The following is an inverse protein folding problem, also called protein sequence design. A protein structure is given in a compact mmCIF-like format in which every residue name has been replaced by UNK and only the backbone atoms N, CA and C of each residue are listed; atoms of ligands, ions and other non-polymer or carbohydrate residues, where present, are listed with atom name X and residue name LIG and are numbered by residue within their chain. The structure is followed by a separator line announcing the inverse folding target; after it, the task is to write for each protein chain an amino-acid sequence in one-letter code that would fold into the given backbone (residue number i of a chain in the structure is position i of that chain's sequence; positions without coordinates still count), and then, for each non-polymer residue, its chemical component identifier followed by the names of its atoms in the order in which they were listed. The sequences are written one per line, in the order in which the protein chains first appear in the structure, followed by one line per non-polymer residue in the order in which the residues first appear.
data_IF_761638960625
#
_entry.id   IF_761638960625
#
_cell.length_a   1.000
_cell.length_b   1.000
_cell.length_c   1.000
_cell.angle_alpha   90.00
_cell.angle_beta   90.00
_cell.angle_gamma   90.00
#
_symmetry.space_group_name_H-M   'P 1'
#
loop_
_entity.id
_entity.type
_entity.pdbx_description
1 polymer ?
#
# COMPACT_ATOMS: atom_id res chain seq x y z
N UNK A 1 -9.60 -6.25 -11.00
CA UNK A 1 -10.40 -6.80 -12.42
C UNK A 1 -11.51 -7.24 -11.65
N UNK A 2 -11.87 -7.95 -10.76
CA UNK A 2 -12.93 -8.52 -10.39
C UNK A 2 -14.75 -7.50 -10.23
N UNK A 3 -13.95 -6.56 -9.06
CA UNK A 3 -14.96 -4.90 -9.17
C UNK A 3 -15.41 -4.67 -10.17
N UNK A 4 -14.77 -4.29 -11.27
CA UNK A 4 -15.41 -3.91 -12.28
C UNK A 4 -16.28 -4.48 -13.39
N UNK A 5 -15.58 -5.73 -13.17
CA UNK A 5 -16.74 -7.15 -14.07
C UNK A 5 -17.71 -7.13 -13.22
N UNK A 6 -17.66 -6.87 -11.79
CA UNK A 6 -19.23 -6.75 -11.15
C UNK A 6 -19.81 -5.88 -11.36
N UNK A 7 -19.40 -4.47 -11.41
CA UNK A 7 -20.63 -3.46 -12.04
C UNK A 7 -21.09 -3.69 -13.21
N UNK A 8 -20.14 -4.43 -13.85
CA UNK A 8 -20.15 -4.10 -15.94
C UNK A 8 -22.04 -5.37 -15.77
N UNK A 9 -21.84 -6.48 -15.26
CA UNK A 9 -22.71 -7.43 -14.80
C UNK A 9 -23.82 -6.42 -14.06
N UNK A 10 -24.00 -5.96 -13.06
CA UNK A 10 -25.32 -5.11 -12.45
C UNK A 10 -25.46 -4.06 -13.02
N UNK A 11 -24.81 -3.34 -14.15
CA UNK A 11 -25.75 -2.43 -14.97
C UNK A 11 -25.05 -1.01 -13.73
N UNK A 12 -24.15 -0.66 -13.46
CA UNK A 12 -23.56 0.30 -12.69
C UNK A 12 -23.06 -0.15 -11.14
N UNK A 13 -22.96 1.34 -10.06
CA UNK A 13 -23.05 2.45 -10.30
C UNK A 13 -21.70 2.78 -11.48
N UNK A 14 -21.56 3.79 -12.30
CA UNK A 14 -21.06 4.41 -13.30
C UNK A 14 -20.95 5.85 -13.40
N UNK A 15 -19.14 6.06 -13.51
CA UNK A 15 -18.05 5.92 -13.64
C UNK A 15 -17.53 5.01 -12.34
N UNK A 16 -16.60 3.90 -12.88
CA UNK A 16 -15.94 4.03 -11.80
C UNK A 16 -14.49 4.42 -11.41
N UNK A 17 -14.16 5.33 -10.24
CA UNK A 17 -12.92 5.51 -10.02
C UNK A 17 -11.69 4.51 -9.43
N UNK A 18 -10.58 4.65 -10.00
CA UNK A 18 -9.20 4.09 -8.70
C UNK A 18 -9.42 4.31 -7.41
N UNK A 19 -9.09 3.87 -6.20
CA UNK A 19 -9.19 4.31 -5.05
C UNK A 19 -7.09 4.72 -4.53
N UNK A 20 -6.68 4.09 -5.64
CA UNK A 20 -4.82 3.63 -4.96
C UNK A 20 -4.23 5.49 -4.73
N UNK A 21 -4.51 6.29 -4.63
CA UNK A 21 -3.77 7.45 -4.97
C UNK A 21 -4.78 8.15 -3.81
N UNK A 22 -3.89 8.43 -2.44
CA UNK A 22 -4.46 8.99 -1.09
C UNK A 22 -4.93 10.10 -1.40
N UNK A 23 -4.01 11.54 -2.40
CA UNK A 23 -4.33 12.53 -3.09
C UNK A 23 -5.51 13.23 -3.63
N UNK A 24 -6.00 11.72 -4.31
CA UNK A 24 -7.00 11.67 -5.10
C UNK A 24 -7.95 11.60 -4.06
N UNK A 25 -8.35 10.55 -3.11
CA UNK A 25 -9.11 10.27 -2.04
C UNK A 25 -9.39 11.78 -1.67
N UNK A 26 -8.63 12.18 -0.91
CA UNK A 26 -8.94 13.23 -0.26
C UNK A 26 -9.02 14.38 -0.44
N UNK A 27 -8.91 14.62 -1.73
CA UNK A 27 -10.11 15.23 -3.04
C UNK A 27 -11.42 14.94 -3.29
N UNK A 28 -11.24 13.81 -3.34
CA UNK A 28 -12.70 13.34 -3.27
C UNK A 28 -13.96 13.56 -2.49
N UNK A 29 -13.57 12.82 -1.14
CA UNK A 29 -14.11 13.59 0.28
C UNK A 29 -14.61 14.86 0.33
N UNK A 30 -13.03 15.51 -0.10
CA UNK A 30 -13.92 16.85 0.27
C UNK A 30 -14.40 18.00 -0.22
N UNK A 31 -14.18 17.25 -1.73
CA UNK A 31 -14.83 18.35 -2.85
C UNK A 31 -16.00 17.49 -3.85
N UNK A 32 -15.76 16.46 -3.21
CA UNK A 32 -16.31 15.15 -4.40
C UNK A 32 -17.49 14.48 -3.91
N UNK A 33 -17.95 14.88 -2.78
CA UNK A 33 -18.33 14.04 -1.90
C UNK A 33 -19.44 12.65 -2.81
N UNK A 34 -20.33 13.41 -3.68
CA UNK A 34 -20.90 12.96 -4.15
C UNK A 34 -20.85 11.53 -5.35
N UNK A 35 -19.33 11.20 -5.40
CA UNK A 35 -18.71 10.34 -6.21
C UNK A 35 -18.15 9.22 -5.32
N UNK A 36 -18.59 9.22 -3.65
CA UNK A 36 -18.06 8.09 -3.38
C UNK A 36 -18.15 7.15 -3.31
N UNK A 37 -19.92 6.52 -3.71
CA UNK A 37 -20.26 5.80 -4.03
C UNK A 37 -19.37 4.96 -5.85
N UNK A 38 -18.82 5.34 -6.87
CA UNK A 38 -18.04 5.74 -7.74
C UNK A 38 -17.23 4.63 -7.55
N UNK A 39 -16.51 5.22 -6.07
CA UNK A 39 -14.83 5.02 -6.36
C UNK A 39 -14.84 3.39 -5.76
N UNK A 40 -13.41 3.12 -5.87
CA UNK A 40 -13.55 1.28 -5.95
C UNK A 40 -13.49 1.09 -4.45
N UNK A 41 -14.06 0.39 -4.20
CA UNK A 41 -13.41 -0.75 -2.56
C UNK A 41 -12.17 -1.22 -2.38
N UNK A 42 -11.47 -1.30 -3.41
CA UNK A 42 -10.17 -2.16 -3.36
C UNK A 42 -9.25 -1.02 -2.33
N UNK A 43 -8.77 -1.53 -1.20
CA UNK A 43 -7.70 -0.83 -1.07
C UNK A 43 -6.60 -0.31 -2.34
N UNK A 44 -5.58 0.36 -1.44
CA UNK A 44 -4.11 0.26 -2.21
C UNK A 44 -3.02 -0.31 -2.18
N UNK A 45 -2.19 -0.65 -3.09
CA UNK A 45 -1.10 -1.74 -2.78
C UNK A 45 -0.82 -2.21 -1.12
N UNK A 46 -0.13 -0.60 -1.32
CA UNK A 46 0.33 -0.56 0.86
C UNK A 46 -0.63 -0.58 1.15
N UNK A 47 -1.87 -0.88 1.68
CA UNK A 47 -2.90 -1.18 2.49
C UNK A 47 -3.72 -2.36 1.83
N UNK A 48 -3.32 -2.88 1.31
CA UNK A 48 -3.61 -4.50 0.36
C UNK A 48 -2.54 -5.20 1.59
N UNK A 49 -1.42 -5.09 1.46
CA UNK A 49 -0.09 -5.38 1.56
C UNK A 49 -0.05 -5.55 3.08
N UNK A 50 0.11 -4.76 3.93
CA UNK A 50 0.01 -4.85 4.65
C UNK A 50 -0.44 -5.63 5.75
N UNK A 51 -2.08 -5.75 5.67
CA UNK A 51 -2.62 -7.15 6.25
C UNK A 51 -1.92 -8.11 6.27
N UNK A 52 -2.14 -8.23 4.68
CA UNK A 52 -0.95 -10.01 4.42
C UNK A 52 -0.40 -10.14 5.08
N UNK A 53 1.24 -9.16 5.37
CA UNK A 53 1.87 -8.92 5.95
C UNK A 53 2.26 -9.34 7.79
N UNK A 54 0.90 -8.73 7.76
CA UNK A 54 0.63 -8.98 9.31
C UNK A 54 0.27 -10.21 9.82
N UNK A 55 -0.89 -10.67 8.24
CA UNK A 55 -1.85 -11.97 9.01
C UNK A 55 -0.98 -13.43 8.56
N UNK A 56 -0.98 -13.45 7.17
CA UNK A 56 -0.45 -14.55 6.59
C UNK A 56 1.45 -14.93 6.93
N UNK A 57 2.04 -13.82 6.40
CA UNK A 57 3.22 -13.79 6.62
C UNK A 57 3.78 -13.89 7.64
N UNK A 58 3.33 -13.34 8.66
CA UNK A 58 3.64 -13.51 10.38
C UNK A 58 3.11 -14.93 11.23
N UNK A 59 2.14 -15.39 10.55
CA UNK A 59 1.58 -16.80 10.68
C UNK A 59 2.60 -17.62 9.91
N UNK A 60 3.19 -17.49 8.31
CA UNK A 60 4.35 -18.40 8.24
C UNK A 60 5.42 -18.58 8.75
N UNK A 61 5.80 -17.29 8.95
CA UNK A 61 7.12 -17.10 9.78
C UNK A 61 7.46 -17.67 11.24
N UNK A 62 6.33 -17.58 11.74
CA UNK A 62 5.79 -18.40 13.26
C UNK A 62 6.10 -16.77 14.15
N UNK A 63 5.64 -15.62 14.17
CA UNK A 63 5.65 -14.70 14.66
C UNK A 63 4.28 -13.81 14.68
N UNK A 64 4.22 -13.74 16.12
CA UNK A 64 2.71 -12.65 16.19
C UNK A 64 3.06 -11.45 15.26
N UNK A 65 1.31 -10.92 14.94
CA UNK A 65 1.26 -10.04 13.99
C UNK A 65 1.41 -8.15 15.04
N UNK A 66 1.90 -8.54 16.08
CA UNK A 66 1.74 -7.15 16.81
C UNK A 66 3.40 -7.09 17.35
N UNK A 67 4.17 -8.41 16.72
CA UNK A 67 5.69 -8.06 16.69
C UNK A 67 6.61 -7.77 15.80
N UNK A 68 5.45 -7.79 14.48
CA UNK A 68 5.98 -7.36 13.10
C UNK A 68 5.58 -5.97 12.74
N UNK A 69 6.82 -5.20 12.64
CA UNK A 69 7.09 -3.56 12.38
C UNK A 69 6.75 -3.76 10.47
N UNK A 70 5.68 -3.15 9.60
CA UNK A 70 5.85 -2.58 8.42
C UNK A 70 6.21 -1.55 7.87
N UNK A 71 7.27 -1.92 7.34
CA UNK A 71 7.84 -0.03 6.40
C UNK A 71 7.82 -0.49 5.08
N UNK A 72 6.70 0.31 5.00
CA UNK A 72 6.64 0.94 3.20
C UNK A 72 7.53 2.27 2.41
N UNK A 73 8.32 1.62 1.93
CA UNK A 73 9.29 2.85 0.66
C UNK A 73 8.59 3.21 -0.60
N UNK A 74 8.08 4.29 -0.19
CA UNK A 74 7.26 5.13 -1.59
C UNK A 74 7.26 6.86 -1.94
N UNK A 75 7.37 6.75 -3.63
CA UNK A 75 7.39 8.08 -3.93
C UNK A 75 6.60 9.30 -3.25
N UNK A 76 5.68 8.86 -2.43
CA UNK A 76 4.84 9.83 -2.20
C UNK A 76 4.37 10.32 -0.61
N UNK A 77 3.87 11.42 -0.16
CA UNK A 77 4.14 12.08 1.14
C UNK A 77 2.86 11.58 1.47
N UNK A 78 1.60 11.66 0.71
CA UNK A 78 0.29 11.13 0.78
C UNK A 78 0.45 9.95 1.43
N UNK A 79 0.98 9.17 1.17
CA UNK A 79 1.01 7.79 1.24
C UNK A 79 1.20 7.54 2.72
N UNK A 80 1.99 8.53 3.97
CA UNK A 80 2.18 8.64 5.24
C UNK A 80 0.83 9.15 5.80
N UNK A 81 -0.32 9.57 4.84
CA UNK A 81 -1.35 10.08 5.77
C UNK A 81 -2.49 8.81 5.21
N UNK A 82 -2.67 8.12 4.26
CA UNK A 82 -3.41 7.04 4.06
C UNK A 82 -2.67 5.78 4.94
N UNK A 83 -1.25 5.86 5.87
CA UNK A 83 -0.93 4.63 6.85
C UNK A 83 -1.51 5.05 7.67
N UNK A 84 -1.79 6.35 8.35
CA UNK A 84 -2.28 6.87 9.44
C UNK A 84 -4.02 6.50 9.87
N UNK A 85 -4.89 6.12 8.70
CA UNK A 85 -6.37 6.28 8.73
C UNK A 85 -6.88 5.12 8.97
N UNK A 86 -7.77 5.84 10.33
CA UNK A 86 -7.99 4.56 11.37
C UNK A 86 -8.42 3.05 11.11
N UNK A 87 -9.14 3.43 9.62
CA UNK A 87 -9.75 2.07 9.07
C UNK A 87 -8.57 1.14 8.52
N UNK A 88 -7.07 1.70 8.83
CA UNK A 88 -6.17 1.05 8.13
C UNK A 88 -5.73 0.14 9.14
N UNK A 89 -5.83 0.21 10.29
CA UNK A 89 -5.72 -0.74 11.86
C UNK A 89 -6.43 -2.29 12.37
N UNK A 90 -5.66 -3.16 12.70
CA UNK A 90 -5.78 -4.08 13.27
C UNK A 90 -6.93 -4.07 14.36
N UNK A 91 -7.79 -4.84 14.52
CA UNK A 91 -8.56 -4.66 15.79
C UNK A 91 -7.85 -3.90 16.89
N UNK A 92 -6.62 -4.21 17.43
CA UNK A 92 -6.17 -3.87 18.68
C UNK A 92 -5.94 -2.41 18.12
N UNK A 93 -6.24 -2.26 17.47
CA UNK A 93 -5.53 -0.30 16.96
C UNK A 93 -4.37 0.01 16.50
N UNK A 94 -3.66 -1.36 16.30
CA UNK A 94 -2.11 -0.89 15.39
C UNK A 94 -2.81 -0.96 14.17
N UNK A 95 -1.76 0.10 13.43
CA UNK A 95 -1.61 0.05 11.90
C UNK A 95 -1.23 -1.27 11.27
N UNK A 96 -1.91 -1.60 10.07
CA UNK A 96 -1.59 -2.07 8.97
C UNK A 96 -0.07 -2.08 8.71
N UNK A 97 0.39 -0.68 8.27
CA UNK A 97 1.58 -0.24 7.81
C UNK A 97 1.85 0.89 8.72
N UNK A 98 2.63 0.57 10.02
CA UNK A 98 3.65 1.26 10.82
C UNK A 98 4.21 2.64 10.47
N UNK A 99 5.23 2.46 8.93
CA UNK A 99 5.82 3.86 8.87
C UNK A 99 5.87 3.30 7.23
N UNK A 100 5.77 5.06 6.71
CA UNK A 100 5.93 4.74 5.18
C UNK A 100 7.16 5.73 5.24
N UNK A 101 8.36 5.20 4.26
CA UNK A 101 9.48 6.17 4.46
C UNK A 101 9.69 6.73 2.77
N UNK A 102 9.58 8.01 2.57
CA UNK A 102 9.92 8.27 1.06
C UNK A 102 10.97 8.26 0.59
N UNK A 103 11.06 7.89 -0.82
CA UNK A 103 12.51 7.88 -1.70
C UNK A 103 13.67 8.71 -1.20
N UNK A 104 13.33 9.91 -0.87
CA UNK A 104 14.19 10.78 -0.31
C UNK A 104 14.69 10.65 1.06
N UNK A 105 14.13 9.63 2.00
CA UNK A 105 14.54 9.57 3.07
C UNK A 105 15.11 8.41 3.26
N UNK A 106 14.84 7.33 2.46
CA UNK A 106 15.73 6.09 2.53
C UNK A 106 17.04 6.49 1.96
N UNK A 107 16.85 7.23 0.84
CA UNK A 107 18.35 7.47 0.53
C UNK A 107 19.29 8.34 0.95
N UNK A 108 18.82 9.15 1.92
CA UNK A 108 19.43 9.77 3.32
C UNK A 108 20.07 8.77 4.11
N UNK A 109 19.08 7.78 4.70
CA UNK A 109 19.43 6.51 5.38
C UNK A 109 20.76 6.13 4.87
N UNK A 110 20.41 5.78 3.65
CA UNK A 110 21.55 4.56 2.64
C UNK A 110 22.72 5.71 2.77
N UNK A 111 22.96 7.23 2.36
CA UNK A 111 24.17 7.76 2.72
C UNK A 111 24.75 7.68 3.84
N UNK A 112 23.47 8.25 5.07
CA UNK A 112 23.70 8.08 6.29
C UNK A 112 24.70 7.13 7.09
N UNK A 113 24.47 5.93 6.51
CA UNK A 113 24.98 4.66 7.25
C UNK A 113 26.51 4.18 6.56
N UNK A 114 26.98 4.63 5.02
CA UNK A 114 28.00 5.07 4.10
C UNK A 114 27.35 3.78 3.15
N UNK A 115 26.24 3.42 2.98
CA UNK A 115 26.25 1.89 2.41
C UNK A 115 26.54 2.76 0.89
N UNK A 116 27.56 1.36 0.45
CA UNK A 116 28.16 1.59 -0.73
C UNK A 116 26.69 0.98 -2.08
N UNK A 117 25.94 1.85 -2.20
CA UNK A 117 24.47 1.37 -2.76
C UNK A 117 24.67 1.11 -4.21
N UNK A 118 25.71 1.80 -4.65
CA UNK A 118 25.58 2.00 -6.41
C UNK A 118 26.81 0.31 -6.82
N UNK A 119 27.05 -0.11 -5.38
CA UNK A 119 28.28 -1.35 -6.01
C UNK A 119 27.79 -2.74 -5.01
N UNK A 120 26.43 -2.36 -4.34
CA UNK A 120 25.87 -3.51 -4.01
C UNK A 120 25.34 -4.75 -5.05
N UNK A 121 25.72 -6.02 -4.62
CA UNK A 121 24.97 -7.17 -5.47
C UNK A 121 23.86 -7.36 -5.54
N UNK A 122 23.49 -7.30 -6.81
CA UNK A 122 21.69 -7.49 -7.04
C UNK A 122 21.66 -9.08 -5.77
N UNK A 123 19.91 -8.82 -5.03
CA UNK A 123 19.64 -10.10 -3.91
C UNK A 123 18.44 -10.08 -4.91
N UNK A 124 17.29 -11.48 -4.56
CA UNK A 124 16.21 -11.41 -4.24
C UNK A 124 15.37 -11.39 -3.53
N UNK A 125 14.10 -10.78 -3.30
CA UNK A 125 13.27 -10.81 -2.23
C UNK A 125 12.52 -11.75 -1.48
N UNK A 126 11.87 -11.71 -0.74
CA UNK A 126 12.01 -12.51 0.41
C UNK A 126 10.45 -13.26 -0.30
N UNK A 127 10.98 -14.62 0.09
CA UNK A 127 9.20 -15.34 0.03
C UNK A 127 8.57 -15.47 0.88
N UNK A 128 7.07 -15.24 0.73
CA UNK A 128 6.28 -15.85 -0.28
C UNK A 128 6.01 -14.30 -0.59
N UNK A 129 6.19 -13.29 -0.36
CA UNK A 129 5.55 -11.97 -0.57
C UNK A 129 6.52 -11.36 -1.77
N UNK A 130 7.80 -11.45 -1.97
CA UNK A 130 8.59 -10.90 -2.86
C UNK A 130 8.25 -10.58 -4.34
N UNK A 131 7.59 -11.58 -4.84
CA UNK A 131 7.36 -11.46 -6.25
C UNK A 131 6.13 -10.89 -6.60
N UNK A 132 6.17 -10.30 -8.07
CA UNK A 132 5.89 -9.42 -8.32
C UNK A 132 5.34 -9.65 -10.25
N UNK A 133 4.30 -9.48 -10.69
CA UNK A 133 3.84 -9.45 -12.00
C UNK A 133 4.14 -8.48 -12.80
N UNK A 134 4.24 -8.49 -14.43
CA UNK A 134 4.39 -7.04 -14.75
C UNK A 134 3.60 -5.86 -14.99
N UNK A 135 2.22 -5.86 -14.60
CA UNK A 135 1.13 -5.36 -14.28
C UNK A 135 1.53 -4.62 -12.83
N UNK A 136 2.35 -5.03 -12.09
CA UNK A 136 2.08 -4.51 -10.78
C UNK A 136 3.47 -3.58 -11.20
N UNK A 137 4.29 -4.23 -11.72
CA UNK A 137 5.84 -3.24 -11.87
C UNK A 137 5.67 -1.60 -12.79
N UNK A 138 4.54 -1.93 -13.77
CA UNK A 138 4.03 -0.41 -14.20
C UNK A 138 2.96 0.11 -13.38
N UNK A 139 2.66 -0.03 -12.22
CA UNK A 139 1.95 0.54 -11.46
C UNK A 139 2.05 2.42 -11.25
N UNK A 140 3.87 2.69 -10.81
CA UNK A 140 3.71 3.67 -10.53
C UNK A 140 4.15 4.54 -12.26
N UNK A 141 4.15 4.29 -13.22
CA UNK A 141 4.52 5.28 -14.63
C UNK A 141 3.06 6.40 -14.62
#
# INVERSE_FOLDING_TARGET
GSELLGRVKEGGPFPMFTSCCPGWINLMEKKYPQYKDNVSSAKSPQQMLGPVIKTYFADQVGVKPEDVFSVSIMPCTAKKDEAKRPQHAMENGDPYVDLVLTTRELGKLIKLQKIPFASLDEREYDDPLGESTGAAAIFGA
#
